data_IF_099703077569
#
_entry.id   IF_099703077569
#
_cell.length_a   1.000
_cell.length_b   1.000
_cell.length_c   1.000
_cell.angle_alpha   90.00
_cell.angle_beta   90.00
_cell.angle_gamma   90.00
#
_symmetry.space_group_name_H-M   'P 1'
#
loop_
_entity.id
_entity.type
_entity.pdbx_description
1 polymer ?
#
# COMPACT_ATOMS: atom_id res chain seq x y z
N UNK A 1 -13.15 12.27 0.04
CA UNK A 1 -13.36 11.59 1.38
C UNK A 1 -11.76 10.75 2.25
N UNK A 2 -11.49 9.92 1.23
CA UNK A 2 -10.33 9.37 2.11
C UNK A 2 -9.42 10.32 2.81
N UNK A 3 -8.94 11.38 1.74
CA UNK A 3 -8.08 12.50 2.15
C UNK A 3 -8.70 13.01 3.62
N UNK A 4 -9.93 13.55 3.79
CA UNK A 4 -10.62 14.32 4.53
C UNK A 4 -10.46 13.52 5.85
N UNK A 5 -10.74 11.90 5.66
CA UNK A 5 -10.48 11.19 6.87
C UNK A 5 -9.06 11.19 7.57
N UNK A 6 -8.15 10.97 6.83
CA UNK A 6 -6.59 11.28 6.83
C UNK A 6 -6.40 12.24 7.64
N UNK A 7 -6.68 13.56 7.35
CA UNK A 7 -6.31 15.02 7.85
C UNK A 7 -7.48 14.58 9.16
N UNK A 8 -7.99 13.93 9.62
CA UNK A 8 -9.20 13.76 11.16
C UNK A 8 -8.33 12.98 11.79
N UNK A 9 -7.50 11.78 11.87
CA UNK A 9 -6.95 10.75 12.08
C UNK A 9 -8.09 9.54 11.78
N UNK A 10 -8.65 9.25 11.08
CA UNK A 10 -9.73 8.42 10.71
C UNK A 10 -9.67 7.67 9.69
N UNK A 11 -9.20 6.05 9.89
CA UNK A 11 -8.12 5.53 9.33
C UNK A 11 -9.58 4.44 8.14
N UNK A 12 -9.63 4.02 6.66
CA UNK A 12 -10.30 3.40 6.39
C UNK A 12 -9.84 1.94 6.37
N UNK A 13 -10.78 1.09 6.61
CA UNK A 13 -10.46 -0.78 7.15
C UNK A 13 -10.93 -1.10 5.51
N UNK A 14 -11.62 -0.65 4.66
CA UNK A 14 -11.53 -1.21 3.25
C UNK A 14 -11.94 -0.27 2.35
N UNK A 15 -11.30 -0.56 0.83
CA UNK A 15 -11.29 0.00 -0.08
C UNK A 15 -11.53 -0.26 -1.46
N UNK A 16 -12.38 0.07 -2.65
CA UNK A 16 -12.22 -0.24 -3.78
C UNK A 16 -10.85 -0.63 -4.72
N UNK A 17 -10.55 -1.12 -5.50
CA UNK A 17 -9.20 -1.34 -5.96
C UNK A 17 -8.45 0.04 -6.50
N UNK A 18 -9.40 0.60 -7.00
CA UNK A 18 -8.59 2.25 -7.59
C UNK A 18 -8.45 2.81 -6.76
N UNK A 19 -8.66 2.94 -5.38
CA UNK A 19 -8.55 3.83 -4.44
C UNK A 19 -7.31 2.97 -3.14
N UNK A 20 -6.93 1.80 -3.35
CA UNK A 20 -5.86 1.06 -2.35
C UNK A 20 -4.47 1.57 -2.37
N UNK A 21 -4.10 2.42 -3.61
CA UNK A 21 -2.91 3.21 -3.10
C UNK A 21 -2.70 4.47 -2.34
N UNK A 22 -4.39 4.96 -2.97
CA UNK A 22 -4.20 6.49 -2.24
C UNK A 22 -4.62 6.25 -0.36
N UNK A 23 -5.34 5.23 -0.59
CA UNK A 23 -5.20 4.03 1.19
C UNK A 23 -4.30 4.12 2.01
N UNK A 24 -3.86 3.46 1.05
CA UNK A 24 -2.29 3.15 1.55
C UNK A 24 -1.14 3.94 2.23
N UNK A 25 -1.53 5.00 1.30
CA UNK A 25 -0.68 6.58 1.16
C UNK A 25 -1.03 7.02 2.92
N UNK A 26 -2.24 6.91 3.24
CA UNK A 26 -2.22 7.63 4.63
C UNK A 26 -1.65 6.91 5.84
N UNK A 27 -1.37 5.83 5.84
CA UNK A 27 -0.82 5.08 6.50
C UNK A 27 0.40 5.69 6.87
N UNK A 28 1.27 6.76 6.57
CA UNK A 28 2.21 7.12 6.76
C UNK A 28 3.66 7.08 7.72
N UNK A 29 2.63 6.84 9.16
CA UNK A 29 3.46 6.64 9.99
C UNK A 29 4.72 5.74 10.06
N UNK A 30 5.95 6.81 10.78
CA UNK A 30 7.61 6.14 10.22
C UNK A 30 8.06 6.66 9.03
N UNK A 31 7.70 7.06 8.10
CA UNK A 31 7.77 7.08 6.77
C UNK A 31 7.12 5.76 6.27
N UNK A 32 5.86 5.40 6.28
CA UNK A 32 5.25 4.63 6.19
C UNK A 32 5.89 3.14 6.42
N UNK A 33 5.95 2.77 7.45
CA UNK A 33 6.80 1.73 8.07
C UNK A 33 6.10 0.36 7.57
N UNK A 34 5.06 0.68 8.22
CA UNK A 34 3.85 -0.36 7.41
C UNK A 34 3.98 -1.08 6.24
N UNK A 35 3.78 0.19 5.18
CA UNK A 35 3.60 -0.51 4.09
C UNK A 35 5.24 -1.11 3.73
N UNK A 36 6.09 -0.65 4.05
CA UNK A 36 7.74 -1.19 3.91
C UNK A 36 7.39 -2.52 4.15
N UNK A 37 7.43 -2.45 5.69
CA UNK A 37 7.39 -4.18 5.77
C UNK A 37 6.36 -5.06 5.29
N UNK A 38 5.34 -4.54 5.26
CA UNK A 38 4.44 -5.92 4.19
C UNK A 38 5.07 -5.61 2.77
N UNK A 39 5.79 -5.08 2.31
CA UNK A 39 6.47 -5.08 0.90
C UNK A 39 8.10 -5.91 0.87
N UNK A 40 8.51 -6.08 2.56
CA UNK A 40 9.59 -6.67 2.64
C UNK A 40 8.96 -8.44 2.36
N UNK A 41 7.75 -8.63 3.24
CA UNK A 41 7.01 -9.88 3.58
C UNK A 41 7.02 -10.94 1.97
N UNK A 42 6.16 -9.78 1.32
CA UNK A 42 5.82 -9.72 -0.11
C UNK A 42 7.11 -9.97 -1.01
N UNK A 43 7.73 -9.20 -0.86
CA UNK A 43 8.89 -9.57 -2.12
C UNK A 43 9.63 -11.37 -1.36
N UNK A 44 9.53 -11.65 0.03
CA UNK A 44 10.15 -13.14 0.27
C UNK A 44 9.67 -14.06 0.29
N UNK A 45 8.11 -13.67 0.31
CA UNK A 45 6.98 -15.34 -0.14
C UNK A 45 7.00 -15.31 -1.65
N UNK A 46 6.82 -14.01 -2.19
CA UNK A 46 6.50 -13.82 -3.98
C UNK A 46 7.54 -13.38 -4.30
N UNK A 47 8.63 -13.78 -5.09
CA UNK A 47 10.17 -12.74 -5.70
C UNK A 47 9.50 -12.99 -7.01
N UNK A 48 8.75 -13.33 -7.77
CA UNK A 48 8.52 -13.05 -9.30
C UNK A 48 6.90 -12.02 -9.47
N UNK A 49 6.32 -11.72 -8.16
CA UNK A 49 5.58 -10.44 -7.88
C UNK A 49 4.19 -11.16 -9.30
N UNK A 50 3.82 -12.60 -8.62
CA UNK A 50 2.82 -13.05 -9.29
C UNK A 50 1.65 -12.81 -8.62
N UNK A 51 1.65 -13.03 -7.36
CA UNK A 51 0.16 -13.03 -6.76
C UNK A 51 -0.38 -11.58 -6.33
N UNK A 52 -1.48 -11.36 -6.93
CA UNK A 52 -2.59 -9.94 -6.70
C UNK A 52 -1.59 -8.89 -6.71
N UNK A 53 -0.15 -8.36 -7.54
CA UNK A 53 0.26 -6.99 -7.58
C UNK A 53 -0.57 -5.76 -7.07
N UNK A 54 -0.03 -4.54 -6.49
CA UNK A 54 -0.78 -3.51 -6.56
C UNK A 54 -2.42 -3.88 -5.16
N UNK A 55 -2.41 -5.53 -4.68
CA UNK A 55 -3.42 -5.71 -3.40
C UNK A 55 -3.30 -4.67 -2.32
N UNK A 56 -4.01 -4.20 -1.69
CA UNK A 56 -4.04 -3.27 -0.58
C UNK A 56 -2.71 -2.19 -0.75
N UNK A 57 -2.47 -1.71 -1.97
CA UNK A 57 -1.07 -0.95 -1.83
C UNK A 57 0.37 -1.33 -2.17
N UNK A 58 0.20 -2.71 -2.02
CA UNK A 58 1.03 -3.40 -1.68
C UNK A 58 1.97 -4.10 -2.85
N UNK A 59 3.41 -3.51 -3.51
CA UNK A 59 3.61 -3.82 -4.81
C UNK A 59 4.81 -4.96 -4.47
N UNK A 60 5.20 -5.49 -5.53
CA UNK A 60 6.67 -6.48 -5.79
C UNK A 60 7.59 -5.20 -6.29
N UNK A 61 9.00 -5.43 -5.94
CA UNK A 61 9.89 -5.15 -5.78
C UNK A 61 9.96 -4.16 -7.72
N UNK A 62 9.47 -4.99 -8.57
CA UNK A 62 9.89 -5.30 -9.82
C UNK A 62 8.50 -3.79 -10.46
N UNK A 63 7.68 -3.99 -9.80
CA UNK A 63 6.39 -2.77 -10.49
C UNK A 63 6.53 -1.49 -8.95
N UNK A 64 7.32 -1.45 -8.17
CA UNK A 64 7.48 -0.58 -7.19
C UNK A 64 7.46 0.85 -8.10
N UNK A 65 8.26 0.97 -9.09
CA UNK A 65 9.12 2.25 -9.58
C UNK A 65 8.25 2.28 -10.94
N UNK A 66 7.29 1.64 -11.32
CA UNK A 66 6.05 2.61 -12.24
C UNK A 66 4.83 3.40 -11.45
N UNK A 67 4.91 2.97 -10.74
CA UNK A 67 3.82 3.78 -9.83
C UNK A 67 4.17 4.91 -8.99
N UNK A 68 5.10 5.40 -8.90
CA UNK A 68 6.24 6.92 -8.25
C UNK A 68 6.24 7.79 -9.38
#
# INVERSE_FOLDING_TARGET
MANLGATRGWGEYRTPPIFQDLVMSHYSFNDHQLRRFSETLKDAVDPNGIISAGRGGIWPRHLRERNA
#
